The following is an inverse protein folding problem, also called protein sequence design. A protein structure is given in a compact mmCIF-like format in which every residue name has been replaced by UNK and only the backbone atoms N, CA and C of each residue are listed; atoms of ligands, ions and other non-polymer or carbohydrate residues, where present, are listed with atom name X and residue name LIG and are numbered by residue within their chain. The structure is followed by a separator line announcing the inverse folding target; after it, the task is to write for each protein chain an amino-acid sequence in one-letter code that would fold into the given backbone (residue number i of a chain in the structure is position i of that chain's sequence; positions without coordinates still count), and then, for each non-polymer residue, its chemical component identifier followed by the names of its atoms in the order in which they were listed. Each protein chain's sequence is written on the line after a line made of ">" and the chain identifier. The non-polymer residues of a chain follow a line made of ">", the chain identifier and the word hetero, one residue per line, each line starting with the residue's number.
data_IF_473846810023
#
_entry.id   IF_473846810023
#
_cell.length_a   1.000
_cell.length_b   1.000
_cell.length_c   1.000
_cell.angle_alpha   90.00
_cell.angle_beta   90.00
_cell.angle_gamma   90.00
#
_symmetry.space_group_name_H-M   'P 1'
#
loop_
_entity.id
_entity.type
_entity.pdbx_description
1 polymer ?
#
# COMPACT_ATOMS: atom_id res chain seq x y z
N UNK A 1 -19.76 -20.52 -21.06
CA UNK A 1 -21.35 -19.90 -21.71
C UNK A 1 -20.97 -18.23 -22.10
N UNK A 2 -21.23 -18.10 -21.02
CA UNK A 2 -21.25 -16.55 -20.72
C UNK A 2 -20.13 -15.74 -21.01
N UNK A 3 -19.10 -15.88 -21.00
CA UNK A 3 -17.92 -15.08 -20.93
C UNK A 3 -17.43 -15.63 -22.52
N UNK A 4 -18.08 -16.39 -23.15
CA UNK A 4 -17.70 -16.69 -24.53
C UNK A 4 -18.77 -15.64 -25.36
N UNK A 5 -20.10 -15.75 -24.79
CA UNK A 5 -20.96 -14.91 -25.38
C UNK A 5 -20.51 -13.50 -25.87
N UNK A 6 -20.11 -13.00 -24.11
CA UNK A 6 -19.59 -11.53 -24.49
C UNK A 6 -18.13 -11.84 -25.37
N UNK A 7 -17.42 -12.66 -25.67
CA UNK A 7 -16.87 -12.41 -26.37
C UNK A 7 -16.71 -12.01 -28.15
N UNK A 8 -17.90 -13.33 -28.17
CA UNK A 8 -18.91 -12.99 -29.39
C UNK A 8 -19.30 -11.71 -29.97
N UNK A 9 -19.60 -10.55 -28.32
CA UNK A 9 -20.11 -9.31 -28.26
C UNK A 9 -18.92 -8.19 -28.44
N UNK A 10 -17.84 -8.85 -28.58
CA UNK A 10 -16.56 -8.22 -29.02
C UNK A 10 -15.54 -7.73 -27.64
N UNK A 11 -16.60 -7.98 -26.32
CA UNK A 11 -15.57 -8.03 -25.22
C UNK A 11 -14.36 -8.70 -24.85
N UNK A 12 -12.97 -8.13 -24.76
CA UNK A 12 -11.99 -8.69 -24.22
C UNK A 12 -12.51 -9.13 -23.24
N UNK A 13 -11.85 -11.20 -23.95
CA UNK A 13 -11.96 -12.02 -22.13
C UNK A 13 -10.50 -12.38 -21.74
N UNK A 14 -9.87 -13.06 -20.98
CA UNK A 14 -8.82 -13.51 -20.87
C UNK A 14 -8.85 -15.04 -21.36
N UNK A 15 -7.66 -15.03 -22.30
CA UNK A 15 -7.35 -16.59 -23.34
C UNK A 15 -7.36 -17.70 -22.42
N UNK A 16 -6.94 -17.23 -20.74
CA UNK A 16 -5.91 -18.23 -20.30
C UNK A 16 -7.17 -19.06 -18.91
N UNK A 17 -8.62 -18.72 -19.31
CA UNK A 17 -9.56 -19.16 -18.67
C UNK A 17 -9.64 -20.46 -19.01
N UNK A 18 -9.68 -21.42 -17.87
CA UNK A 18 -9.87 -23.06 -17.92
C UNK A 18 -11.03 -23.25 -17.12
N UNK A 19 -12.00 -24.66 -17.43
CA UNK A 19 -13.08 -25.16 -17.05
C UNK A 19 -12.61 -26.23 -16.19
N UNK A 20 -12.42 -26.49 -14.73
CA UNK A 20 -12.11 -27.40 -13.76
C UNK A 20 -13.34 -28.61 -13.60
N UNK A 21 -13.15 -29.71 -13.22
CA UNK A 21 -13.74 -30.48 -12.56
C UNK A 21 -12.85 -31.02 -11.03
N UNK A 22 -11.30 -31.47 -11.29
CA UNK A 22 -10.96 -31.59 -9.85
C UNK A 22 -9.90 -31.02 -9.06
N UNK A 23 -9.44 -31.52 -8.41
CA UNK A 23 -8.36 -30.61 -7.29
C UNK A 23 -7.33 -30.49 -7.78
N UNK A 24 -6.85 -31.65 -8.22
CA UNK A 24 -5.52 -31.63 -8.90
C UNK A 24 -5.40 -30.97 -10.17
N UNK A 25 -6.74 -30.60 -11.19
CA UNK A 25 -6.30 -29.85 -12.50
C UNK A 25 -6.66 -28.46 -12.16
N UNK A 26 -7.24 -27.97 -10.72
CA UNK A 26 -6.92 -26.82 -10.15
C UNK A 26 -5.23 -26.23 -9.59
N UNK A 27 -4.54 -27.46 -9.38
CA UNK A 27 -3.32 -26.93 -8.94
C UNK A 27 -1.85 -27.31 -9.88
N UNK A 28 -2.33 -28.08 -11.37
CA UNK A 28 -1.88 -28.26 -12.19
C UNK A 28 -1.92 -26.82 -13.04
N UNK A 29 -3.10 -26.04 -13.08
CA UNK A 29 -3.11 -24.83 -13.33
C UNK A 29 -2.58 -23.55 -13.04
N UNK A 30 -2.75 -23.77 -11.62
CA UNK A 30 -1.96 -23.26 -10.62
C UNK A 30 -0.45 -23.01 -10.81
N UNK A 31 0.52 -23.92 -11.25
CA UNK A 31 1.88 -24.18 -10.94
C UNK A 31 1.98 -23.89 -12.62
N UNK A 32 0.77 -24.54 -13.67
CA UNK A 32 0.95 -23.72 -15.06
C UNK A 32 1.24 -21.81 -15.06
N UNK A 33 0.28 -21.34 -14.57
CA UNK A 33 0.42 -20.05 -15.04
C UNK A 33 1.67 -19.59 -14.21
N UNK A 34 1.87 -20.31 -12.58
CA UNK A 34 3.12 -19.68 -11.84
C UNK A 34 4.52 -19.55 -12.48
N UNK A 35 3.99 -20.40 -13.75
CA UNK A 35 5.86 -20.28 -14.42
C UNK A 35 5.34 -19.18 -15.28
N UNK A 36 4.29 -19.66 -16.84
CA UNK A 36 3.69 -18.79 -17.46
C UNK A 36 3.41 -17.35 -17.42
N UNK A 37 2.72 -16.96 -16.86
CA UNK A 37 2.44 -15.42 -16.00
C UNK A 37 3.39 -14.47 -16.83
N UNK A 38 4.94 -14.75 -16.92
CA UNK A 38 5.54 -13.60 -16.89
C UNK A 38 5.98 -13.39 -18.16
N UNK A 39 5.00 -14.30 -19.81
CA UNK A 39 4.61 -13.86 -20.96
C UNK A 39 3.62 -13.36 -20.91
N UNK A 40 3.13 -12.99 -20.54
CA UNK A 40 1.85 -12.17 -20.60
C UNK A 40 1.72 -11.22 -20.87
N UNK A 41 0.82 -10.31 -21.59
CA UNK A 41 1.46 -8.99 -21.92
C UNK A 41 0.75 -7.93 -20.93
N UNK A 42 0.16 -8.40 -19.91
CA UNK A 42 -0.49 -8.01 -18.53
C UNK A 42 -0.09 -8.97 -17.36
N UNK A 43 0.96 -7.84 -16.34
CA UNK A 43 0.97 -8.02 -14.88
C UNK A 43 0.02 -8.93 -14.15
N UNK A 44 0.54 -10.23 -14.09
CA UNK A 44 -0.20 -11.12 -12.75
C UNK A 44 -0.10 -11.52 -11.48
N UNK A 45 -0.59 -10.90 -10.71
CA UNK A 45 -0.42 -11.53 -9.22
C UNK A 45 -1.42 -12.76 -8.96
N UNK A 46 -1.92 -13.09 -9.59
CA UNK A 46 -2.96 -14.17 -8.66
C UNK A 46 -3.81 -14.91 -9.90
N UNK A 47 -4.51 -16.29 -9.91
CA UNK A 47 -5.86 -16.69 -10.21
C UNK A 47 -7.09 -16.41 -9.56
N UNK A 48 -8.46 -16.35 -9.83
CA UNK A 48 -9.29 -16.15 -9.65
C UNK A 48 -10.32 -17.19 -9.67
N UNK A 49 -10.45 -18.13 -9.00
CA UNK A 49 -11.50 -19.81 -8.84
C UNK A 49 -12.99 -18.94 -8.48
N UNK A 50 -13.84 -19.81 -9.61
CA UNK A 50 -15.24 -19.42 -9.51
C UNK A 50 -15.76 -20.33 -9.44
N UNK A 51 -16.77 -20.96 -8.87
CA UNK A 51 -18.12 -22.00 -8.99
C UNK A 51 -18.52 -21.58 -10.26
N UNK A 52 -18.98 -22.53 -11.40
CA UNK A 52 -19.35 -21.95 -12.32
C UNK A 52 -20.60 -21.84 -12.59
N UNK A 53 -21.41 -22.85 -11.87
CA UNK A 53 -22.85 -23.07 -11.77
C UNK A 53 -23.38 -22.10 -11.22
N UNK A 54 -24.13 -21.20 -12.16
CA UNK A 54 -25.41 -19.96 -11.41
C UNK A 54 -25.72 -20.06 -11.19
N UNK A 55 -26.73 -21.54 -10.44
CA UNK A 55 -26.98 -21.52 -9.69
C UNK A 55 -26.84 -21.78 -8.28
N UNK A 56 -25.72 -22.47 -8.16
CA UNK A 56 -24.81 -22.95 -7.15
C UNK A 56 -23.97 -21.52 -6.44
N UNK A 57 -24.00 -20.00 -7.50
CA UNK A 57 -23.18 -19.21 -7.09
C UNK A 57 -24.63 -18.28 -5.96
N UNK A 58 -25.77 -18.52 -6.61
CA UNK A 58 -26.78 -17.71 -6.15
C UNK A 58 -27.09 -18.62 -4.77
N UNK A 59 -26.85 -19.78 -4.37
CA UNK A 59 -27.33 -20.56 -3.04
C UNK A 59 -26.32 -19.96 -2.05
N UNK A 60 -25.21 -20.21 -2.90
CA UNK A 60 -23.77 -19.63 -2.16
C UNK A 60 -24.13 -18.28 -1.11
N UNK A 61 -23.85 -16.98 -2.54
CA UNK A 61 -24.84 -15.63 -1.85
C UNK A 61 -23.12 -15.29 -1.94
N UNK A 62 -23.29 -14.06 -1.07
CA UNK A 62 -22.05 -13.15 -0.78
C UNK A 62 -21.93 -13.36 0.69
N UNK A 63 -21.00 -12.29 1.17
CA UNK A 63 -20.80 -11.88 2.26
C UNK A 63 -20.94 -10.39 2.45
N UNK A 64 -20.99 -9.48 2.98
CA UNK A 64 -20.62 -7.90 2.83
C UNK A 64 -19.45 -6.93 1.74
N UNK A 65 -18.69 -7.56 1.74
CA UNK A 65 -17.50 -7.27 0.76
C UNK A 65 -17.18 -8.10 -0.08
N UNK A 66 -17.69 -9.82 -0.11
CA UNK A 66 -17.21 -10.65 -1.34
C UNK A 66 -17.99 -11.56 -1.62
N UNK A 67 -18.12 -12.17 -2.96
CA UNK A 67 -18.93 -13.50 -3.14
C UNK A 67 -18.30 -14.57 -2.09
N UNK A 68 -19.01 -15.47 -2.09
CA UNK A 68 -18.50 -16.97 -1.28
C UNK A 68 -18.51 -17.93 -2.37
N UNK A 69 -18.47 -17.86 -3.64
CA UNK A 69 -18.12 -18.78 -4.58
C UNK A 69 -17.26 -18.23 -5.68
N UNK A 70 -16.59 -17.32 -4.90
CA UNK A 70 -15.13 -17.07 -5.67
C UNK A 70 -14.35 -16.95 -4.71
N UNK A 71 -12.89 -17.31 -4.80
CA UNK A 71 -11.84 -16.82 -4.62
C UNK A 71 -10.48 -16.78 -4.91
N UNK A 72 -9.55 -15.68 -4.40
CA UNK A 72 -8.55 -14.99 -4.99
C UNK A 72 -7.17 -16.41 -4.64
N UNK A 73 -6.37 -16.80 -5.43
CA UNK A 73 -5.45 -17.66 -5.43
C UNK A 73 -3.97 -16.58 -6.01
N UNK A 74 -3.33 -15.82 -5.05
CA UNK A 74 -2.47 -14.91 -5.15
C UNK A 74 -0.93 -15.78 -4.86
N UNK A 75 -0.22 -15.59 -6.47
CA UNK A 75 1.01 -16.07 -6.03
C UNK A 75 2.66 -15.85 -5.27
N UNK A 76 3.25 -16.19 -4.75
CA UNK A 76 4.24 -15.81 -4.10
C UNK A 76 4.66 -15.13 -4.29
N UNK A 77 4.94 -13.64 -3.85
CA UNK A 77 5.22 -12.51 -3.48
C UNK A 77 7.00 -12.53 -4.25
N UNK A 78 7.47 -11.44 -4.83
CA UNK A 78 9.19 -11.88 -5.67
C UNK A 78 9.52 -11.37 -4.09
N UNK A 79 10.65 -11.85 -3.53
CA UNK A 79 11.52 -11.47 -2.82
C UNK A 79 12.84 -10.97 -3.51
N UNK A 80 13.33 -9.86 -3.26
CA UNK A 80 14.49 -9.64 -3.33
C UNK A 80 15.29 -8.88 -2.07
N UNK A 81 16.58 -9.02 -1.98
CA UNK A 81 17.88 -8.34 -0.82
C UNK A 81 18.33 -6.99 -1.26
N UNK A 82 18.33 -6.46 -0.63
CA UNK A 82 18.92 -4.86 -0.57
C UNK A 82 19.19 -4.26 0.48
N UNK A 83 20.31 -3.34 0.64
CA UNK A 83 21.17 -2.40 2.06
C UNK A 83 19.77 -1.49 2.55
N UNK A 84 20.18 -1.60 3.76
CA UNK A 84 18.76 -0.82 4.68
C UNK A 84 20.15 0.62 4.56
N UNK A 85 19.69 2.07 4.28
CA UNK A 85 20.68 3.17 3.94
C UNK A 85 20.15 3.92 5.56
N UNK A 86 18.41 4.39 5.81
CA UNK A 86 18.16 5.25 6.21
C UNK A 86 17.02 5.10 6.94
N UNK A 87 16.71 4.95 7.94
CA UNK A 87 14.96 4.69 8.03
C UNK A 87 14.25 6.77 8.25
N UNK A 88 13.18 6.94 8.13
CA UNK A 88 13.00 8.16 7.85
C UNK A 88 11.08 8.13 8.42
N UNK A 89 10.61 8.99 8.56
CA UNK A 89 9.59 8.74 9.46
C UNK A 89 8.40 9.77 9.28
N UNK A 90 7.33 9.76 8.68
CA UNK A 90 6.34 10.20 8.08
C UNK A 90 4.74 10.52 8.94
N UNK A 91 4.55 10.98 9.10
CA UNK A 91 3.23 11.77 9.47
C UNK A 91 1.95 11.65 9.13
N UNK A 92 1.56 11.05 9.10
CA UNK A 92 -0.46 11.03 8.15
C UNK A 92 -0.95 11.86 8.89
N UNK A 93 -2.37 12.13 8.36
CA UNK A 93 -3.32 12.72 8.47
C UNK A 93 -4.01 12.71 9.49
N UNK A 94 -4.12 11.18 10.44
CA UNK A 94 -4.20 11.01 11.76
C UNK A 94 -3.67 10.76 12.56
N UNK A 95 -2.06 11.91 12.28
CA UNK A 95 -1.01 12.05 13.51
C UNK A 95 0.03 10.73 13.39
N UNK A 96 -0.65 9.68 12.87
CA UNK A 96 -0.22 8.21 13.27
C UNK A 96 1.55 8.80 12.40
N UNK A 97 2.72 8.09 12.70
CA UNK A 97 3.83 8.12 12.39
C UNK A 97 3.99 6.48 11.94
N UNK A 98 4.60 6.81 10.50
CA UNK A 98 4.94 5.57 9.90
C UNK A 98 6.50 5.58 9.63
N UNK A 99 6.98 4.68 10.27
CA UNK A 99 8.87 4.90 9.46
C UNK A 99 8.79 3.79 8.07
N UNK A 100 9.85 4.77 7.57
CA UNK A 100 10.11 3.83 6.17
C UNK A 100 11.54 3.55 5.79
N UNK A 101 11.67 2.26 5.94
CA UNK A 101 12.83 2.32 5.09
C UNK A 101 13.55 3.06 3.67
N UNK A 102 14.62 3.72 3.57
CA UNK A 102 15.01 3.89 2.57
C UNK A 102 16.22 3.27 2.15
N UNK A 103 16.45 2.23 0.92
CA UNK A 103 17.18 1.18 0.64
C UNK A 103 18.22 2.30 -0.64
N UNK A 104 18.81 0.75 -0.82
CA UNK A 104 19.49 0.92 -2.53
C UNK A 104 19.04 0.29 -3.32
N UNK A 105 18.35 0.84 -4.45
CA UNK A 105 17.60 0.39 -5.32
C UNK A 105 17.09 -0.56 -6.02
N UNK A 106 16.71 -1.52 -5.90
CA UNK A 106 16.23 -2.96 -6.26
C UNK A 106 15.39 -3.28 -7.33
N UNK A 107 15.87 -4.08 -8.46
CA UNK A 107 14.30 -4.55 -9.34
C UNK A 107 13.46 -5.32 -8.24
N UNK A 108 12.51 -5.34 -8.54
CA UNK A 108 11.42 -5.97 -7.90
C UNK A 108 10.19 -6.20 -8.55
N UNK A 109 9.94 -7.49 -8.96
CA UNK A 109 8.04 -7.72 -10.26
C UNK A 109 8.02 -6.05 -11.34
N UNK A 110 9.50 -5.94 -11.49
CA UNK A 110 9.43 -5.41 -12.71
C UNK A 110 9.40 -3.50 -12.69
N UNK A 111 9.38 -3.37 -11.02
CA UNK A 111 9.72 -1.94 -10.60
C UNK A 111 11.10 -1.90 -10.45
N UNK A 112 11.84 -0.43 -9.94
CA UNK A 112 12.70 -0.39 -9.30
C UNK A 112 12.19 0.41 -7.68
N UNK A 113 12.63 -0.85 -6.74
CA UNK A 113 11.92 0.10 -5.49
C UNK A 113 13.18 0.37 -4.72
N UNK A 114 12.96 1.72 -4.12
CA UNK A 114 13.93 2.20 -3.34
C UNK A 114 13.20 2.31 -1.50
N UNK A 115 12.27 2.39 -1.67
CA UNK A 115 11.40 2.46 -0.34
C UNK A 115 10.04 2.09 -0.07
N UNK A 116 10.43 1.12 1.37
CA UNK A 116 9.50 0.25 2.01
C UNK A 116 8.68 0.61 3.17
N UNK A 117 7.64 -0.16 3.52
CA UNK A 117 7.28 0.50 4.78
C UNK A 117 7.19 -0.64 6.06
N UNK A 118 8.00 0.25 7.34
CA UNK A 118 7.97 -0.35 8.35
C UNK A 118 6.90 -0.72 9.17
N UNK A 119 6.15 -0.38 8.85
CA UNK A 119 4.76 -0.28 9.66
C UNK A 119 4.80 0.78 10.69
N UNK A 120 5.46 0.04 12.26
CA UNK A 120 5.12 0.62 13.13
C UNK A 120 6.88 0.46 13.86
N UNK A 121 6.90 0.82 15.39
CA UNK A 121 7.93 0.17 16.22
C UNK A 121 8.07 -0.94 16.29
N UNK A 122 7.61 -1.59 16.79
CA UNK A 122 6.80 -3.15 16.80
C UNK A 122 7.37 -4.17 15.82
N UNK A 123 7.48 -3.65 14.99
CA UNK A 123 7.71 -4.40 13.59
C UNK A 123 9.89 -4.01 13.30
N UNK A 124 9.84 -2.52 13.56
CA UNK A 124 11.05 -2.35 13.48
C UNK A 124 12.31 -3.36 14.81
N UNK A 125 11.59 -3.56 16.14
CA UNK A 125 12.37 -4.19 17.01
C UNK A 125 11.94 -5.80 16.76
N UNK A 126 10.82 -6.02 16.08
CA UNK A 126 10.49 -7.42 15.77
C UNK A 126 11.88 -8.11 14.83
N UNK A 127 12.30 -7.21 14.31
CA UNK A 127 13.51 -7.76 13.03
C UNK A 127 14.53 -7.30 13.89
N UNK A 128 14.56 -6.38 14.95
CA UNK A 128 16.14 -5.94 15.73
C UNK A 128 17.15 -5.37 14.30
N UNK A 129 16.02 -4.54 13.35
CA UNK A 129 16.71 -3.98 12.69
C UNK A 129 17.61 -2.73 13.14
N UNK A 130 18.95 -2.55 12.24
CA UNK A 130 19.92 -1.53 11.75
C UNK A 130 20.06 -0.86 10.67
N UNK A 131 20.94 0.08 10.70
CA UNK A 131 21.46 0.92 9.66
C UNK A 131 22.38 0.06 9.16
N UNK A 132 22.08 -0.26 7.65
CA UNK A 132 23.63 -1.48 7.07
C UNK A 132 22.80 -2.18 6.71
N UNK A 133 21.66 -3.15 7.59
CA UNK A 133 21.52 -4.41 7.56
C UNK A 133 20.95 -4.77 5.79
N UNK A 134 21.32 -5.78 5.20
CA UNK A 134 20.65 -6.18 4.45
C UNK A 134 19.41 -6.77 4.53
N UNK A 135 18.19 -6.11 3.49
CA UNK A 135 17.14 -6.29 4.04
C UNK A 135 16.46 -7.30 3.23
N UNK A 136 15.14 -8.17 3.39
CA UNK A 136 14.41 -8.72 2.44
C UNK A 136 13.20 -7.81 1.73
N UNK A 137 12.93 -8.06 0.95
CA UNK A 137 11.84 -6.85 0.86
C UNK A 137 10.85 -7.75 -0.32
N UNK A 138 9.28 -7.90 -0.17
CA UNK A 138 8.54 -8.14 -1.07
C UNK A 138 7.59 -7.42 -1.62
N UNK A 139 7.42 -7.33 -2.55
CA UNK A 139 6.11 -6.61 -3.22
C UNK A 139 5.26 -7.68 -4.00
N UNK A 140 4.05 -8.14 -3.18
CA UNK A 140 2.80 -8.93 -3.94
C UNK A 140 1.92 -8.27 -4.48
N UNK A 141 0.70 -8.35 -4.98
CA UNK A 141 -0.28 -7.76 -5.59
C UNK A 141 -0.63 -6.27 -4.65
N UNK A 142 0.05 -6.21 -3.93
CA UNK A 142 -0.03 -4.48 -3.18
C UNK A 142 1.37 -3.80 -3.85
N UNK A 143 1.04 -2.76 -4.14
CA UNK A 143 1.69 -1.43 -4.70
C UNK A 143 2.69 -1.41 -3.63
N UNK A 144 2.54 -1.12 -2.15
CA UNK A 144 3.70 -0.96 -1.17
C UNK A 144 4.73 -1.66 -0.86
N UNK A 145 5.58 -1.84 -1.14
CA UNK A 145 6.78 -2.86 -0.52
C UNK A 145 6.77 -2.69 0.90
N UNK A 146 7.04 -3.95 1.32
CA UNK A 146 7.36 -4.72 2.69
C UNK A 146 8.38 -5.20 2.68
N UNK A 147 9.21 -4.62 3.89
CA UNK A 147 10.13 -5.73 4.49
C UNK A 147 10.02 -6.73 4.71
N UNK A 148 10.54 -8.42 4.76
CA UNK A 148 9.66 -9.68 5.47
C UNK A 148 10.90 -10.17 6.19
N UNK A 149 11.94 -9.58 6.27
CA UNK A 149 13.15 -9.89 6.97
C UNK A 149 14.54 -9.23 6.64
N UNK A 150 15.16 -9.70 7.54
CA UNK A 150 17.15 -8.96 7.41
C UNK A 150 17.92 -10.67 7.83
N UNK A 151 18.81 -10.20 6.55
CA UNK A 151 19.80 -11.47 6.74
C UNK A 151 20.98 -10.71 7.51
N UNK A 152 20.75 -11.32 8.71
CA UNK A 152 21.52 -11.35 9.56
C UNK A 152 23.46 -11.81 9.86
N UNK A 153 23.47 -12.42 8.87
CA UNK A 153 24.76 -13.41 8.62
C UNK A 153 25.53 -11.91 7.97
N UNK A 154 24.66 -11.18 6.97
CA UNK A 154 25.42 -9.78 6.53
C UNK A 154 25.75 -8.58 6.92
N UNK A 155 25.13 -8.55 8.56
CA UNK A 155 25.08 -7.38 9.15
C UNK A 155 26.38 -7.09 9.61
N UNK A 156 26.93 -5.72 8.96
CA UNK A 156 28.13 -4.77 8.96
C UNK A 156 28.27 -4.53 11.08
N UNK A 157 29.77 -5.15 11.22
CA UNK A 157 30.26 -5.23 12.34
C UNK A 157 29.47 -3.94 13.31
N UNK A 158 29.66 -2.59 12.54
CA UNK A 158 29.69 -1.52 13.03
C UNK A 158 27.96 -1.22 12.96
N UNK A 159 27.18 -1.80 12.59
CA UNK A 159 25.62 -1.56 12.09
C UNK A 159 24.63 -0.93 13.56
N UNK A 160 24.34 0.38 13.77
CA UNK A 160 23.89 0.93 14.60
C UNK A 160 22.22 0.66 14.61
N UNK A 161 21.08 0.30 15.75
CA UNK A 161 20.12 -0.33 15.94
C UNK A 161 19.28 0.83 15.24
N UNK A 162 18.26 0.67 14.76
CA UNK A 162 16.98 2.05 14.14
C UNK A 162 16.29 2.08 15.61
N UNK A 163 16.24 3.41 15.49
CA UNK A 163 15.30 3.70 16.97
C UNK A 163 14.64 5.06 16.62
N UNK A 164 13.10 4.62 17.24
CA UNK A 164 12.21 5.29 16.84
C UNK A 164 12.38 6.13 17.66
N UNK A 165 11.69 7.72 17.00
CA UNK A 165 11.76 9.22 17.42
C UNK A 165 10.49 9.42 18.40
N UNK A 166 10.92 9.96 19.22
CA UNK A 166 10.02 10.12 20.47
C UNK A 166 9.45 11.55 20.45
N UNK A 167 10.01 12.45 19.31
CA UNK A 167 9.35 13.29 18.61
C UNK A 167 8.80 13.78 17.01
N UNK A 168 7.33 14.57 17.29
CA UNK A 168 7.14 14.48 15.72
C UNK A 168 8.09 14.73 14.82
N UNK A 169 8.52 14.36 13.37
CA UNK A 169 9.05 14.97 12.79
C UNK A 169 8.93 15.91 12.18
N UNK A 170 7.66 16.60 12.03
CA UNK A 170 6.89 17.74 11.46
C UNK A 170 7.04 19.34 12.20
N UNK A 171 6.43 18.45 13.30
CA UNK A 171 6.36 20.14 14.23
C UNK A 171 6.89 20.02 15.85
N UNK A 172 8.05 18.64 15.64
CA UNK A 172 8.53 18.86 17.51
C UNK A 172 7.76 18.72 19.00
N UNK A 173 6.33 18.09 18.25
CA UNK A 173 5.89 17.61 19.72
C UNK A 173 5.66 16.11 19.80
N UNK A 174 5.97 16.64 21.32
CA UNK A 174 6.44 14.79 21.97
C UNK A 174 5.35 13.73 21.42
N UNK A 175 5.40 12.48 21.24
CA UNK A 175 4.53 11.78 20.48
C UNK A 175 4.13 10.73 21.82
N UNK A 176 2.83 10.58 21.32
CA UNK A 176 1.92 9.58 22.22
C UNK A 176 1.99 8.00 21.68
N UNK A 177 1.90 7.12 22.23
CA UNK A 177 1.34 5.81 22.50
C UNK A 177 -0.06 5.79 23.18
N UNK A 178 -1.41 5.52 22.19
CA UNK A 178 -2.52 4.99 23.37
C UNK A 178 -2.32 3.28 23.65
N UNK A 179 -3.09 3.39 24.70
CA UNK A 179 -3.28 1.69 25.09
C UNK A 179 -3.88 1.03 23.97
N UNK A 180 -3.91 -0.16 24.01
CA UNK A 180 -4.00 -1.19 22.87
C UNK A 180 -3.27 -1.03 21.11
N UNK A 181 -2.85 -0.02 21.09
CA UNK A 181 -2.01 0.50 19.61
C UNK A 181 -0.78 0.20 19.60
N UNK A 182 -0.40 -0.23 17.84
CA UNK A 182 0.93 -0.15 18.14
C UNK A 182 1.79 0.87 17.44
N UNK A 183 0.54 1.86 16.80
CA UNK A 183 1.26 3.48 16.41
C UNK A 183 1.56 4.14 17.18
N UNK A 184 2.50 5.11 17.06
CA UNK A 184 2.99 6.61 18.06
C UNK A 184 2.03 7.36 16.90
N UNK A 185 1.44 8.48 17.50
CA UNK A 185 0.94 9.50 17.08
C UNK A 185 1.56 10.89 17.65
N UNK A 186 1.71 11.83 16.04
CA UNK A 186 1.10 13.00 17.16
C UNK A 186 0.08 13.99 17.31
N UNK A 187 0.00 14.26 18.75
CA UNK A 187 -1.46 15.07 19.38
C UNK A 187 -1.97 16.37 18.71
N UNK A 188 -0.88 16.55 18.12
CA UNK A 188 -0.93 18.26 17.55
C UNK A 188 -1.88 18.10 16.31
N UNK A 189 -3.37 18.08 16.71
CA UNK A 189 -3.51 18.07 15.31
C UNK A 189 -3.91 19.38 14.46
N UNK A 190 -3.98 20.31 15.69
CA UNK A 190 -4.42 21.97 14.78
C UNK A 190 -2.96 22.96 14.06
N UNK A 191 -2.19 21.86 14.97
CA UNK A 191 -1.05 22.80 14.53
C UNK A 191 0.73 22.10 13.49
N UNK A 192 0.13 20.62 13.15
CA UNK A 192 1.18 20.06 12.55
C UNK A 192 0.60 20.17 10.81
N UNK A 193 1.73 19.93 10.55
CA UNK A 193 1.35 20.06 9.09
C UNK A 193 0.58 19.42 8.36
N UNK A 194 1.07 17.84 8.40
CA UNK A 194 1.00 17.42 6.94
C UNK A 194 -0.24 16.72 7.39
N UNK A 195 -1.09 16.80 9.05
CA UNK A 195 -2.37 16.32 9.92
C UNK A 195 -3.33 17.42 8.97
N UNK A 196 -2.63 19.17 9.13
CA UNK A 196 -3.77 19.90 8.76
C UNK A 196 -3.85 19.24 6.81
N UNK A 197 -3.13 19.34 6.21
CA UNK A 197 -3.07 19.06 4.67
C UNK A 197 -3.57 17.95 4.10
N UNK A 198 -3.45 16.98 4.77
CA UNK A 198 -4.13 15.63 4.89
C UNK A 198 -5.40 15.99 5.11
N UNK A 199 -5.77 16.32 6.00
CA UNK A 199 -7.32 16.63 6.24
C UNK A 199 -8.54 17.29 5.14
N UNK A 200 -7.34 18.12 4.30
CA UNK A 200 -8.12 19.32 3.45
C UNK A 200 -7.85 18.13 2.18
N UNK A 201 -6.79 17.28 1.63
CA UNK A 201 -6.70 16.87 0.89
C UNK A 201 -8.05 15.14 1.37
N UNK A 202 -7.73 14.78 2.20
CA UNK A 202 -9.06 13.57 2.55
C UNK A 202 -10.25 14.23 2.06
N UNK A 203 -10.72 15.45 2.59
CA UNK A 203 -12.04 16.48 2.41
C UNK A 203 -12.39 16.70 0.48
N UNK A 204 -11.10 17.12 0.13
CA UNK A 204 -11.49 17.42 -1.56
C UNK A 204 -11.87 15.97 -2.30
N UNK A 205 -11.12 14.77 -1.66
CA UNK A 205 -10.88 13.69 -2.66
C UNK A 205 -12.15 12.90 -2.54
N UNK A 206 -12.16 11.88 -4.13
CA UNK A 206 -13.36 11.36 -4.38
C UNK A 206 -13.77 10.48 -3.42
N UNK A 207 -13.56 10.43 -2.63
CA UNK A 207 -14.66 9.77 -1.58
C UNK A 207 -15.40 10.53 -0.31
N UNK A 208 -14.62 11.60 -0.83
CA UNK A 208 -15.66 12.74 0.38
C UNK A 208 -16.20 13.84 -0.92
N UNK A 209 -15.75 14.84 -0.69
CA UNK A 209 -16.66 15.97 -0.74
C UNK A 209 -16.11 15.75 -2.94
N UNK A 210 -15.63 14.94 -3.47
CA UNK A 210 -15.30 14.68 -4.77
C UNK A 210 -15.00 16.03 -5.52
N UNK A 211 -14.14 16.89 -4.89
CA UNK A 211 -13.83 18.54 -5.71
C UNK A 211 -12.94 18.69 -7.03
N UNK A 212 -12.79 18.52 -7.76
CA UNK A 212 -12.04 18.45 -8.52
C UNK A 212 -11.15 19.82 -8.87
N UNK A 213 -9.91 19.53 -9.74
CA UNK A 213 -9.11 20.02 -9.96
C UNK A 213 -8.17 20.87 -8.73
N UNK A 214 -8.42 20.50 -7.47
CA UNK A 214 -7.69 20.64 -5.89
C UNK A 214 -6.91 19.52 -6.21
N UNK A 215 -5.56 19.46 -6.13
CA UNK A 215 -5.09 18.34 -5.02
C UNK A 215 -4.09 18.28 -4.51
N UNK A 216 -3.09 17.58 -4.11
CA UNK A 216 -2.32 17.62 -2.83
C UNK A 216 -1.00 18.78 -3.16
N UNK A 217 -0.53 19.01 -4.08
CA UNK A 217 0.35 20.29 -4.65
C UNK A 217 -0.27 21.34 -4.43
N UNK A 218 -2.03 22.00 -4.87
CA UNK A 218 -2.49 23.14 -4.67
C UNK A 218 -2.69 23.42 -3.15
N UNK A 219 -3.27 21.88 -2.32
CA UNK A 219 -3.25 22.09 -1.07
C UNK A 219 -2.33 22.43 -0.55
N UNK A 220 -0.72 21.87 -0.59
CA UNK A 220 0.12 22.32 -0.08
C UNK A 220 0.82 23.98 -0.47
N UNK A 221 -0.03 24.66 -1.53
CA UNK A 221 0.30 25.99 -1.66
C UNK A 221 -0.60 26.43 -1.18
N UNK A 222 -2.09 25.90 -0.85
CA UNK A 222 -2.63 27.00 -0.15
C UNK A 222 -2.62 27.10 1.37
N UNK A 223 -1.96 26.10 1.79
CA UNK A 223 -1.36 26.21 3.07
C UNK A 223 0.39 26.76 3.36
N UNK A 224 1.29 27.02 2.52
CA UNK A 224 2.09 27.47 2.54
C UNK A 224 1.92 29.31 2.00
N UNK A 225 0.85 29.81 1.90
CA UNK A 225 0.36 30.82 1.45
C UNK A 225 -0.58 31.21 2.64
N UNK A 226 -1.06 30.75 3.30
CA UNK A 226 -1.58 30.83 4.49
C UNK A 226 -3.29 31.09 3.96
N UNK A 227 -3.87 30.87 3.24
CA UNK A 227 -5.26 30.90 2.32
C UNK A 227 -5.88 29.52 3.32
N UNK A 228 -5.32 28.49 3.74
CA UNK A 228 -5.92 27.76 4.33
C UNK A 228 -5.47 26.66 5.52
N UNK A 229 -6.27 26.85 6.86
CA UNK A 229 -5.76 25.69 7.71
C UNK A 229 -6.65 25.32 8.54
N UNK A 230 -7.74 25.04 7.60
CA UNK A 230 -9.13 23.73 7.86
C UNK A 230 -9.97 23.43 6.60
N UNK A 231 -10.28 22.81 6.58
CA UNK A 231 -11.76 22.66 5.28
C UNK A 231 -12.14 23.61 4.97
N UNK A 232 -12.88 24.77 6.13
CA UNK A 232 -13.64 25.70 6.27
C UNK A 232 -13.42 26.80 5.41
N UNK A 233 -12.18 26.99 5.23
CA UNK A 233 -11.12 28.58 4.89
C UNK A 233 -11.43 27.89 3.49
N UNK A 234 -11.80 26.37 2.68
CA UNK A 234 -11.93 26.41 1.10
C UNK A 234 -12.93 27.46 0.47
N UNK A 235 -13.84 27.78 1.29
CA UNK A 235 -14.74 28.21 1.25
C UNK A 235 -15.10 29.57 1.24
N UNK A 236 -14.09 30.20 1.90
CA UNK A 236 -13.74 31.40 1.88
C UNK A 236 -12.54 32.28 1.21
N UNK A 237 -12.26 31.61 0.48
CA UNK A 237 -10.93 32.24 -0.54
C UNK A 237 -11.36 33.06 -1.76
N UNK A 238 -11.03 33.70 -1.60
CA UNK A 238 -11.28 34.68 -3.08
C UNK A 238 -10.20 34.69 -3.80
N UNK A 239 -10.81 34.61 -5.32
CA UNK A 239 -9.89 34.44 -6.68
C UNK A 239 -8.81 36.00 -6.68
N UNK A 240 -8.98 36.53 -5.99
CA UNK A 240 -8.31 37.55 -6.06
C UNK A 240 -6.48 37.16 -5.25
N UNK A 241 -6.79 36.26 -4.03
CA UNK A 241 -5.81 35.79 -3.66
C UNK A 241 -4.80 34.14 -4.21
N UNK A 242 -5.25 34.01 -5.30
CA UNK A 242 -4.87 32.55 -5.89
C UNK A 242 -3.96 32.96 -7.40
N UNK A 243 -3.11 34.34 -7.02
CA UNK A 243 -2.01 34.79 -7.86
C UNK A 243 -0.71 34.35 -8.08
#
# INVERSE_FOLDING_TARGET
>A
ENLQEAARWGFKISQGMKKVKTLQEIYDYINYWDAERKNLPVATDGIVLKVNSLRQQRSLGFTAKSPRWAIAYKYKAERACTRLNEVTFQVGRTGAVTPVANMDPVQLAGTTVKRATLNNEDFIRSFDLHIGDYVYVEKGGEIIPKIVGVDIDRRPIIAQPVSFVTHCPECGTRLVRYEGESAWYCPNDAGCPPQIKGRIEHFISRRAMNIDSIGPETVDDFYRQGLVRNVADLYTIDVQQIN
#
